data_IF_503100872162
#
_entry.id   IF_503100872162
#
_cell.length_a   1.000
_cell.length_b   1.000
_cell.length_c   1.000
_cell.angle_alpha   90.00
_cell.angle_beta   90.00
_cell.angle_gamma   90.00
#
_symmetry.space_group_name_H-M   'P 1'
#
loop_
_entity.id
_entity.type
_entity.pdbx_description
1 polymer ?
#
# COMPACT_ATOMS: atom_id res chain seq x y z
N UNK A 1 10.50 -19.92 -3.16
CA UNK A 1 10.32 -21.22 -3.94
C UNK A 1 9.28 -22.44 -3.06
N UNK A 2 9.50 -22.72 -2.11
CA UNK A 2 8.35 -23.53 -1.05
C UNK A 2 6.83 -23.30 -1.77
N UNK A 3 6.36 -22.15 -2.15
CA UNK A 3 5.34 -21.92 -2.49
C UNK A 3 4.83 -22.44 -3.98
N UNK A 4 5.92 -22.63 -5.07
CA UNK A 4 5.83 -23.15 -6.29
C UNK A 4 5.72 -24.75 -6.01
N UNK A 5 6.17 -25.36 -5.23
CA UNK A 5 6.88 -26.50 -4.97
C UNK A 5 5.58 -26.97 -3.60
N UNK A 6 4.32 -26.34 -3.19
CA UNK A 6 3.44 -27.02 -2.49
C UNK A 6 3.01 -28.32 -2.94
N UNK A 7 2.48 -28.38 -4.16
CA UNK A 7 1.84 -29.74 -4.75
C UNK A 7 2.82 -31.19 -4.54
N UNK A 8 4.05 -30.99 -4.79
CA UNK A 8 4.93 -31.83 -4.79
C UNK A 8 4.88 -32.95 -3.93
N UNK A 9 5.33 -32.35 -2.68
CA UNK A 9 5.04 -33.06 -1.24
C UNK A 9 4.35 -32.26 -0.31
N UNK A 10 3.51 -33.53 0.41
CA UNK A 10 2.61 -33.12 1.65
C UNK A 10 3.76 -32.39 2.60
N UNK A 11 4.98 -32.59 2.65
CA UNK A 11 5.60 -32.31 3.75
C UNK A 11 5.74 -30.54 3.11
N UNK A 12 6.17 -29.92 2.25
CA UNK A 12 6.26 -28.85 2.10
C UNK A 12 5.01 -27.87 2.23
N UNK A 13 3.74 -27.86 2.24
CA UNK A 13 2.60 -27.05 2.78
C UNK A 13 2.89 -27.08 4.57
N UNK A 14 3.35 -28.45 5.05
CA UNK A 14 3.54 -27.74 6.47
C UNK A 14 4.97 -27.61 6.90
N UNK A 15 6.22 -27.40 6.24
CA UNK A 15 7.01 -26.90 6.35
C UNK A 15 6.82 -25.13 6.29
N UNK A 16 6.02 -24.27 5.31
CA UNK A 16 5.40 -23.19 5.03
C UNK A 16 5.04 -23.20 6.34
N UNK A 17 3.50 -24.01 6.86
CA UNK A 17 2.80 -23.59 8.11
C UNK A 17 3.76 -23.63 9.17
N UNK A 18 4.49 -23.84 9.41
CA UNK A 18 5.74 -24.03 10.58
C UNK A 18 6.34 -22.57 10.60
N UNK A 19 7.27 -22.72 9.13
CA UNK A 19 7.50 -21.21 9.33
C UNK A 19 6.81 -20.17 9.87
N UNK A 20 5.77 -20.16 8.85
CA UNK A 20 4.59 -18.87 9.78
C UNK A 20 4.58 -18.74 10.83
N UNK A 21 3.96 -19.25 11.55
CA UNK A 21 3.30 -19.96 12.94
C UNK A 21 4.87 -19.92 13.82
N UNK A 22 6.16 -20.18 13.91
CA UNK A 22 7.14 -19.94 14.48
C UNK A 22 7.40 -18.65 14.39
N UNK A 23 7.37 -18.50 12.80
CA UNK A 23 7.66 -16.56 12.89
C UNK A 23 6.61 -15.67 14.19
N UNK A 24 5.17 -15.76 13.47
CA UNK A 24 4.33 -15.15 14.21
C UNK A 24 4.75 -15.41 15.59
N UNK A 25 4.34 -16.30 16.25
CA UNK A 25 4.80 -16.62 17.86
C UNK A 25 5.87 -15.87 18.33
N UNK A 26 7.22 -15.92 17.46
CA UNK A 26 8.47 -15.45 18.18
C UNK A 26 8.25 -14.00 17.89
N UNK A 27 8.19 -13.15 16.71
CA UNK A 27 8.04 -11.88 16.02
C UNK A 27 6.67 -11.45 17.32
N UNK A 28 5.68 -11.72 17.46
CA UNK A 28 4.53 -11.09 17.91
C UNK A 28 3.77 -11.82 19.25
N UNK A 29 3.43 -12.93 19.37
CA UNK A 29 3.19 -13.47 20.62
C UNK A 29 3.66 -13.39 21.93
N UNK A 30 4.79 -13.93 21.45
CA UNK A 30 5.80 -13.87 22.90
C UNK A 30 6.63 -12.56 23.15
N UNK A 31 6.76 -12.03 22.27
CA UNK A 31 7.51 -10.67 21.89
C UNK A 31 6.58 -9.11 22.64
N UNK A 32 5.60 -9.26 22.14
CA UNK A 32 4.50 -7.85 22.15
C UNK A 32 4.40 -7.65 23.95
N UNK A 33 3.83 -8.85 24.66
CA UNK A 33 3.32 -8.67 26.09
C UNK A 33 4.93 -8.11 27.10
N UNK A 34 6.28 -8.63 26.33
CA UNK A 34 7.67 -8.10 27.19
C UNK A 34 7.72 -6.56 27.01
N UNK A 35 6.95 -6.16 25.81
CA UNK A 35 6.89 -4.25 24.97
C UNK A 35 6.40 -3.80 25.86
N UNK A 36 5.87 -4.42 26.99
CA UNK A 36 4.69 -3.42 27.72
C UNK A 36 5.24 -2.36 28.43
N UNK A 37 4.89 -0.91 28.46
CA UNK A 37 5.57 -0.56 29.59
C UNK A 37 4.52 -0.19 31.01
N UNK A 38 5.61 -0.64 32.00
CA UNK A 38 4.92 -0.68 33.40
C UNK A 38 4.43 0.68 33.45
N UNK A 39 4.32 2.06 33.16
CA UNK A 39 4.07 2.80 33.78
C UNK A 39 3.04 3.90 33.04
N UNK A 40 2.57 2.83 32.02
CA UNK A 40 1.32 3.36 30.90
C UNK A 40 0.47 2.25 30.73
N UNK A 41 0.48 0.82 30.89
CA UNK A 41 0.16 -0.46 30.70
C UNK A 41 -0.02 -0.88 29.40
N UNK A 42 1.00 0.13 28.46
CA UNK A 42 0.72 0.28 26.67
C UNK A 42 1.81 -0.25 26.41
N UNK A 43 1.94 -0.95 24.55
CA UNK A 43 3.52 -0.89 24.17
C UNK A 43 3.68 0.80 23.16
N UNK A 44 4.62 1.20 23.07
CA UNK A 44 4.92 2.42 22.52
C UNK A 44 6.30 1.98 21.24
N UNK A 45 5.49 2.02 20.45
CA UNK A 45 6.39 1.90 19.17
C UNK A 45 7.12 2.96 18.63
N UNK A 46 8.32 2.86 17.78
CA UNK A 46 9.44 3.89 17.64
C UNK A 46 8.98 4.24 16.24
N UNK A 47 8.49 5.31 15.69
CA UNK A 47 8.32 5.99 14.29
C UNK A 47 9.67 6.93 13.58
N UNK A 48 10.35 6.29 12.74
CA UNK A 48 11.84 6.61 12.23
C UNK A 48 11.00 7.32 10.98
N UNK A 49 11.56 8.56 11.08
CA UNK A 49 11.16 9.76 9.89
C UNK A 49 12.29 10.19 8.73
N UNK A 50 13.36 9.09 9.30
CA UNK A 50 14.65 9.83 8.45
C UNK A 50 15.36 8.29 8.07
N UNK A 51 14.73 7.43 7.73
CA UNK A 51 15.36 5.80 7.54
C UNK A 51 15.06 5.50 5.80
N UNK A 52 13.67 5.38 5.75
CA UNK A 52 13.01 5.10 4.19
C UNK A 52 13.56 5.87 3.09
N UNK A 53 14.02 5.38 2.34
CA UNK A 53 14.27 5.85 0.94
C UNK A 53 13.48 6.78 0.40
N UNK A 54 12.16 6.66 0.46
CA UNK A 54 10.79 7.29 -0.13
C UNK A 54 10.50 7.80 0.46
N UNK A 55 11.18 8.07 1.63
CA UNK A 55 10.18 8.96 2.95
C UNK A 55 9.28 8.33 3.91
N UNK A 56 8.68 7.10 3.51
CA UNK A 56 8.01 6.95 4.77
C UNK A 56 8.37 6.61 6.08
N UNK A 57 7.73 6.54 6.60
CA UNK A 57 8.14 6.44 8.05
C UNK A 57 8.11 4.92 8.47
N UNK A 58 9.11 4.52 8.81
CA UNK A 58 8.84 3.29 9.44
C UNK A 58 8.53 2.71 10.85
N UNK A 59 8.24 1.57 11.51
CA UNK A 59 8.18 1.32 12.68
C UNK A 59 9.43 0.03 13.18
N UNK A 60 9.98 0.32 14.44
CA UNK A 60 10.44 -0.64 15.09
C UNK A 60 10.54 -0.20 16.56
N UNK A 61 10.43 -2.04 17.36
CA UNK A 61 10.59 -1.96 18.65
C UNK A 61 9.20 -1.24 19.12
N UNK A 62 8.25 -2.15 19.23
CA UNK A 62 8.18 -3.77 18.00
C UNK A 62 7.68 -2.91 16.58
N UNK A 63 7.81 -3.33 15.30
CA UNK A 63 7.18 -3.07 14.39
C UNK A 63 6.11 -3.35 13.91
N UNK A 64 5.24 -2.32 14.06
CA UNK A 64 3.50 -2.27 13.50
C UNK A 64 3.29 -2.05 12.45
N UNK A 65 4.35 -2.05 11.72
CA UNK A 65 3.64 -1.44 10.30
C UNK A 65 3.96 -3.17 9.28
N UNK A 66 4.33 -4.08 9.92
CA UNK A 66 4.67 -5.52 9.47
C UNK A 66 3.53 -6.42 10.01
N UNK A 67 2.69 -6.23 10.88
CA UNK A 67 1.59 -7.01 11.60
C UNK A 67 0.69 -7.69 10.26
N UNK A 68 0.88 -8.82 10.00
CA UNK A 68 0.02 -9.49 9.35
C UNK A 68 -1.66 -9.38 9.44
N UNK A 69 -1.84 -8.94 7.93
CA UNK A 69 -3.60 -8.74 7.90
C UNK A 69 -4.08 -9.77 6.77
N UNK A 70 -3.71 -10.64 6.30
CA UNK A 70 -4.23 -11.80 5.17
C UNK A 70 -4.92 -12.62 5.92
N UNK A 71 -3.91 -13.10 6.76
CA UNK A 71 -4.25 -14.67 7.37
C UNK A 71 -4.81 -14.32 8.49
N UNK A 72 -6.08 -15.72 8.04
CA UNK A 72 -6.83 -15.77 9.62
C UNK A 72 -5.92 -15.30 11.08
N UNK A 73 -4.46 -16.31 10.95
CA UNK A 73 -3.09 -16.20 12.02
C UNK A 73 -2.54 -14.64 12.52
N UNK A 74 -2.49 -13.99 11.00
CA UNK A 74 -2.44 -13.02 11.23
C UNK A 74 -3.50 -11.52 11.88
N UNK A 75 -4.54 -11.81 11.36
CA UNK A 75 -5.84 -11.37 12.00
C UNK A 75 -5.78 -11.15 13.56
N UNK A 76 -5.73 -12.70 14.48
CA UNK A 76 -5.25 -12.94 15.87
C UNK A 76 -4.62 -11.87 16.49
N UNK A 77 -3.34 -11.62 15.95
CA UNK A 77 -2.42 -10.98 16.08
C UNK A 77 -3.06 -9.55 16.76
N UNK A 78 -3.58 -8.37 15.19
CA UNK A 78 -4.51 -7.58 15.08
C UNK A 78 -5.63 -7.90 16.47
N UNK A 79 -6.37 -8.13 16.59
CA UNK A 79 -7.09 -8.57 18.10
C UNK A 79 -6.64 -7.92 19.00
N UNK A 80 -5.65 -8.94 19.30
CA UNK A 80 -4.94 -7.84 20.63
C UNK A 80 -4.60 -6.53 20.90
N UNK A 81 -4.57 -5.88 19.93
CA UNK A 81 -4.71 -4.48 19.90
C UNK A 81 -6.23 -4.00 20.39
N UNK A 82 -6.03 -3.72 21.74
CA UNK A 82 -7.69 -3.30 22.13
C UNK A 82 -8.15 -1.34 22.05
N UNK A 83 -8.84 -0.95 21.79
CA UNK A 83 -9.39 0.03 22.79
C UNK A 83 -9.48 0.21 24.47
N UNK A 84 -8.86 1.31 24.75
CA UNK A 84 -9.52 1.50 26.46
C UNK A 84 -11.21 0.95 26.85
N UNK A 85 -11.05 0.88 28.09
CA UNK A 85 -12.88 0.32 28.69
C UNK A 85 -13.87 1.41 28.30
N UNK A 86 -15.11 1.92 27.22
CA UNK A 86 -15.82 2.83 27.09
C UNK A 86 -14.87 3.00 25.64
N UNK A 87 -14.18 3.27 24.90
CA UNK A 87 -13.59 3.72 23.74
C UNK A 87 -13.80 3.02 22.86
N UNK A 88 -13.37 3.34 21.60
CA UNK A 88 -13.21 2.38 20.70
C UNK A 88 -12.26 2.80 19.23
N UNK A 89 -11.56 1.83 18.30
CA UNK A 89 -10.61 2.24 17.47
C UNK A 89 -11.33 3.10 16.27
N UNK A 90 -10.70 4.19 15.71
CA UNK A 90 -11.33 4.41 14.58
C UNK A 90 -9.79 4.56 13.73
N UNK A 91 -9.85 3.45 12.68
CA UNK A 91 -9.33 3.46 11.74
C UNK A 91 -9.58 4.26 10.22
N UNK A 92 -8.31 5.22 9.80
CA UNK A 92 -8.83 6.45 8.49
C UNK A 92 -7.79 5.63 7.64
N UNK A 93 -8.35 5.15 6.50
CA UNK A 93 -7.09 4.89 5.61
C UNK A 93 -7.47 4.52 4.33
N UNK A 94 -6.54 5.75 3.50
CA UNK A 94 -6.54 6.21 2.05
C UNK A 94 -6.84 4.93 1.25
N UNK A 95 -8.02 5.01 0.32
CA UNK A 95 -8.63 4.06 -0.74
C UNK A 95 -7.52 4.15 -1.99
N UNK A 96 -6.32 3.40 -2.24
CA UNK A 96 -5.81 3.28 -2.92
C UNK A 96 -5.17 4.34 -3.61
N UNK A 97 -4.62 5.62 -2.43
CA UNK A 97 -3.42 6.78 -2.25
C UNK A 97 -2.54 6.24 -3.87
N UNK A 98 -1.63 5.40 -3.69
CA UNK A 98 -0.35 5.68 -4.68
C UNK A 98 -1.14 5.06 -6.38
N UNK A 99 -2.07 4.66 -6.56
CA UNK A 99 -3.09 4.67 -7.97
C UNK A 99 -3.67 6.04 -8.05
N UNK A 100 -4.45 7.16 -7.01
CA UNK A 100 -4.46 8.43 -7.26
C UNK A 100 -3.42 9.05 -7.61
N UNK A 101 -2.38 9.18 -6.97
CA UNK A 101 -1.00 9.30 -7.15
C UNK A 101 -1.06 9.21 -8.63
N UNK A 102 -0.70 7.78 -9.11
CA UNK A 102 -0.37 7.70 -10.57
C UNK A 102 -1.29 8.61 -11.38
N UNK A 103 -2.47 8.46 -11.20
CA UNK A 103 -3.53 8.99 -11.91
C UNK A 103 -3.19 10.55 -12.37
N UNK A 104 -2.54 11.29 -10.98
CA UNK A 104 -2.17 12.38 -10.96
C UNK A 104 -1.19 12.95 -11.65
N UNK A 105 -0.14 12.29 -11.45
CA UNK A 105 1.25 12.35 -11.91
C UNK A 105 1.56 11.85 -13.64
N UNK A 106 1.06 10.97 -13.88
CA UNK A 106 1.02 10.43 -14.91
C UNK A 106 -0.04 11.30 -15.98
N UNK A 107 -1.10 12.11 -15.35
CA UNK A 107 -2.26 12.76 -15.85
C UNK A 107 -3.04 12.09 -17.30
N UNK A 108 -3.11 10.85 -16.80
CA UNK A 108 -3.69 9.66 -17.74
C UNK A 108 -5.47 10.04 -17.58
N UNK A 109 -5.88 11.01 -18.50
CA UNK A 109 -7.33 10.66 -18.69
C UNK A 109 -8.24 9.66 -18.59
N UNK A 110 -7.83 8.40 -18.75
CA UNK A 110 -8.44 7.16 -18.61
C UNK A 110 -8.70 6.86 -17.59
N UNK A 111 -7.26 6.67 -16.61
CA UNK A 111 -7.42 6.30 -15.12
C UNK A 111 -8.06 7.74 -14.06
N UNK A 112 -8.18 8.99 -14.43
CA UNK A 112 -8.62 10.02 -13.79
C UNK A 112 -9.95 9.87 -13.92
N UNK A 113 -10.79 9.90 -15.44
CA UNK A 113 -12.12 9.43 -15.46
C UNK A 113 -12.71 8.56 -14.91
N UNK A 114 -11.81 7.15 -14.36
CA UNK A 114 -11.86 5.92 -13.97
C UNK A 114 -12.32 6.17 -12.14
N UNK A 115 -11.52 7.05 -11.45
CA UNK A 115 -11.73 6.98 -10.01
C UNK A 115 -12.37 8.26 -9.96
N UNK A 116 -12.56 9.33 -10.96
CA UNK A 116 -13.98 10.51 -10.88
C UNK A 116 -15.18 9.82 -10.43
N UNK A 117 -15.61 8.75 -11.29
CA UNK A 117 -16.49 7.94 -11.69
C UNK A 117 -17.11 6.50 -10.80
N UNK A 118 -15.37 6.53 -9.80
CA UNK A 118 -15.79 5.41 -8.94
C UNK A 118 -15.90 4.17 -9.61
N UNK A 119 -15.27 4.05 -10.59
CA UNK A 119 -15.20 2.49 -11.81
C UNK A 119 -14.20 1.55 -11.15
N UNK A 120 -14.22 0.21 -11.14
CA UNK A 120 -14.39 -0.63 -10.64
C UNK A 120 -12.95 -0.78 -12.03
N UNK A 121 -11.55 -0.20 -11.82
CA UNK A 121 -10.60 -0.27 -12.60
C UNK A 121 -10.02 -1.71 -12.81
N UNK A 122 -10.33 -2.48 -11.34
CA UNK A 122 -9.48 -4.22 -11.52
C UNK A 122 -10.63 -4.84 -12.27
N UNK A 123 -11.93 -4.79 -11.76
CA UNK A 123 -13.07 -5.67 -13.06
C UNK A 123 -12.84 -5.05 -13.40
N UNK A 124 -12.95 -4.02 -14.93
CA UNK A 124 -12.38 -3.56 -15.98
C UNK A 124 -11.64 -4.50 -16.50
N UNK A 125 -10.40 -4.20 -15.86
CA UNK A 125 -9.07 -4.76 -16.06
C UNK A 125 -8.94 -6.52 -16.13
N UNK A 126 -9.91 -6.79 -15.53
CA UNK A 126 -10.02 -8.27 -15.30
C UNK A 126 -10.69 -8.60 -16.08
N UNK A 127 -12.11 -8.07 -16.73
CA UNK A 127 -12.88 -8.33 -17.66
C UNK A 127 -11.93 -8.32 -19.43
N UNK A 128 -10.97 -7.30 -19.41
CA UNK A 128 -9.85 -7.06 -20.74
C UNK A 128 -9.39 -8.91 -20.59
N UNK A 129 -8.62 -8.26 -19.39
CA UNK A 129 -7.34 -9.84 -19.10
C UNK A 129 -7.99 -11.14 -19.26
N UNK A 130 -8.99 -11.33 -18.67
CA UNK A 130 -9.28 -13.08 -19.01
C UNK A 130 -10.56 -13.13 -19.86
N UNK A 131 -11.11 -11.87 -20.75
CA UNK A 131 -11.94 -12.51 -22.02
C UNK A 131 -13.13 -12.72 -21.26
N UNK A 132 -14.09 -12.34 -19.79
CA UNK A 132 -14.80 -12.11 -19.25
C UNK A 132 -16.06 -10.99 -19.31
N UNK A 133 -17.08 -10.94 -19.36
CA UNK A 133 -17.81 -9.78 -19.34
C UNK A 133 -17.73 -9.69 -17.71
N UNK A 134 -17.85 -8.17 -17.30
CA UNK A 134 -17.94 -7.39 -16.44
C UNK A 134 -18.65 -8.08 -15.52
N UNK A 135 -19.57 -8.39 -15.58
CA UNK A 135 -20.96 -9.50 -14.77
C UNK A 135 -20.31 -10.52 -14.33
N UNK A 136 -19.49 -11.28 -14.97
CA UNK A 136 -18.51 -12.56 -14.84
C UNK A 136 -17.34 -12.41 -14.07
N UNK A 137 -16.96 -11.14 -13.61
CA UNK A 137 -15.56 -10.63 -13.15
C UNK A 137 -16.07 -11.57 -11.87
N UNK A 138 -15.18 -12.56 -10.82
CA UNK A 138 -15.29 -12.98 -9.61
C UNK A 138 -14.09 -12.47 -9.04
N UNK A 139 -14.54 -12.48 -7.72
CA UNK A 139 -13.62 -12.01 -6.97
C UNK A 139 -12.01 -12.26 -7.06
N UNK A 140 -11.54 -13.52 -7.11
CA UNK A 140 -10.47 -14.13 -7.94
C UNK A 140 -9.82 -13.53 -9.25
N UNK A 141 -10.55 -13.06 -10.13
CA UNK A 141 -10.32 -12.19 -11.21
C UNK A 141 -10.16 -10.94 -11.36
N UNK A 142 -10.91 -10.62 -10.05
CA UNK A 142 -10.77 -8.82 -9.77
C UNK A 142 -9.36 -8.86 -9.29
N UNK A 143 -9.00 -9.79 -8.10
CA UNK A 143 -7.94 -10.22 -7.38
C UNK A 143 -6.55 -10.39 -8.31
N UNK A 144 -6.50 -10.79 -8.68
CA UNK A 144 -5.38 -11.05 -9.84
C UNK A 144 -5.22 -9.68 -10.82
N UNK A 145 -6.13 -8.96 -11.51
CA UNK A 145 -6.40 -7.95 -12.20
C UNK A 145 -5.82 -6.78 -11.44
N UNK A 146 -6.26 -6.69 -9.81
CA UNK A 146 -5.41 -5.75 -8.86
C UNK A 146 -3.58 -5.88 -9.00
N UNK A 147 -3.23 -7.28 -8.67
CA UNK A 147 -1.93 -7.07 -8.96
C UNK A 147 -1.23 -7.12 -9.89
N UNK A 148 -2.16 -6.84 -11.34
CA UNK A 148 -1.65 -6.75 -12.66
C UNK A 148 -1.38 -5.42 -12.32
N UNK A 149 -2.88 -4.47 -12.16
CA UNK A 149 -2.69 -2.93 -12.05
C UNK A 149 -1.56 -2.56 -11.62
N UNK A 150 -0.92 -2.08 -10.34
CA UNK A 150 0.03 -2.50 -9.16
C UNK A 150 1.04 -3.07 -9.54
N UNK A 151 1.33 -4.02 -10.38
CA UNK A 151 2.82 -4.63 -11.08
C UNK A 151 3.13 -3.74 -12.19
N UNK A 152 2.26 -3.51 -13.11
CA UNK A 152 2.56 -2.57 -14.27
C UNK A 152 3.16 -0.92 -13.61
N UNK A 153 1.94 -0.54 -12.83
CA UNK A 153 1.89 0.96 -12.41
C UNK A 153 3.27 1.12 -11.54
N UNK A 154 3.99 -0.18 -11.55
CA UNK A 154 5.41 -0.08 -10.25
C UNK A 154 6.91 -0.72 -11.02
N UNK A 155 6.13 -0.84 -12.59
CA UNK A 155 6.99 -1.53 -14.00
C UNK A 155 7.94 -2.46 -13.86
N UNK A 156 6.67 -3.58 -13.26
CA UNK A 156 6.78 -4.42 -13.67
C UNK A 156 6.58 -5.05 -14.91
N UNK A 157 7.71 -6.04 -15.36
CA UNK A 157 7.80 -6.24 -16.87
C UNK A 157 7.10 -7.78 -17.23
N UNK A 158 6.71 -7.65 -18.07
CA UNK A 158 6.62 -8.98 -19.02
C UNK A 158 6.80 -10.64 -18.42
N UNK A 159 8.22 -10.51 -17.64
CA UNK A 159 8.42 -11.60 -17.04
C UNK A 159 8.09 -11.86 -15.96
N UNK A 160 8.43 -10.84 -15.25
CA UNK A 160 7.55 -10.92 -13.73
C UNK A 160 6.25 -10.97 -13.79
N UNK A 161 5.18 -10.36 -14.48
CA UNK A 161 4.15 -10.43 -14.54
C UNK A 161 3.96 -12.03 -14.87
N UNK A 162 4.27 -12.52 -16.02
CA UNK A 162 3.88 -14.04 -16.30
C UNK A 162 3.71 -14.60 -15.53
N UNK A 163 5.24 -14.60 -14.55
CA UNK A 163 5.30 -15.47 -13.12
C UNK A 163 4.26 -15.40 -11.89
N UNK A 164 3.63 -13.99 -11.72
CA UNK A 164 3.09 -13.74 -10.93
C UNK A 164 1.34 -14.66 -11.26
N UNK A 165 1.26 -14.47 -12.19
CA UNK A 165 -0.62 -14.85 -13.31
C UNK A 165 -0.01 -16.62 -13.49
N UNK A 166 1.19 -16.76 -13.61
CA UNK A 166 1.27 -18.50 -13.96
C UNK A 166 0.66 -18.44 -15.44
N UNK A 167 1.40 -17.69 -16.18
CA UNK A 167 1.13 -17.77 -17.83
C UNK A 167 1.83 -17.35 -18.49
N UNK A 168 1.59 -17.51 -20.08
CA UNK A 168 2.89 -17.54 -21.02
C UNK A 168 3.40 -15.98 -20.66
N UNK A 169 4.79 -15.82 -21.37
CA UNK A 169 5.51 -14.44 -21.65
C UNK A 169 4.50 -14.21 -22.75
N UNK A 170 4.03 -14.45 -23.95
CA UNK A 170 3.40 -13.68 -24.73
C UNK A 170 1.85 -13.29 -24.46
N UNK A 171 1.23 -13.75 -23.80
CA UNK A 171 -0.15 -13.53 -23.02
C UNK A 171 0.37 -12.26 -22.16
N UNK A 172 1.35 -12.82 -21.21
CA UNK A 172 1.84 -11.26 -20.44
C UNK A 172 1.88 -9.87 -20.99
N UNK A 173 2.54 -10.34 -22.26
CA UNK A 173 3.14 -9.02 -22.86
C UNK A 173 1.94 -8.59 -24.02
N UNK A 174 1.10 -9.22 -24.41
CA UNK A 174 -0.33 -8.94 -24.42
C UNK A 174 -0.82 -8.12 -23.62
N UNK A 175 -1.16 -8.41 -22.43
CA UNK A 175 -1.37 -7.66 -21.16
C UNK A 175 -1.13 -6.05 -20.67
N UNK A 176 0.46 -6.46 -21.32
CA UNK A 176 0.86 -4.85 -20.42
C UNK A 176 0.56 -4.32 -21.64
N UNK A 177 0.42 -4.39 -23.34
CA UNK A 177 0.12 -3.75 -23.95
C UNK A 177 -1.37 -3.43 -24.24
N UNK A 178 -2.05 -4.08 -24.24
CA UNK A 178 -3.58 -3.45 -23.91
C UNK A 178 -3.61 -2.77 -22.39
N UNK A 179 -3.17 -2.66 -21.18
CA UNK A 179 -2.90 -1.92 -20.86
C UNK A 179 -2.29 -0.17 -20.67
N UNK A 180 -1.00 -0.51 -21.47
CA UNK A 180 -0.95 1.01 -22.46
C UNK A 180 -1.59 1.43 -22.93
N UNK A 181 -2.19 0.76 -24.70
CA UNK A 181 -3.02 1.62 -24.99
C UNK A 181 -4.13 2.34 -24.16
N UNK A 182 -4.95 1.58 -23.43
CA UNK A 182 -6.06 1.98 -22.36
C UNK A 182 -5.01 3.18 -21.88
N UNK A 183 -4.18 3.29 -21.03
CA UNK A 183 -3.41 4.16 -20.07
C UNK A 183 -2.32 4.61 -20.77
N UNK A 184 -2.42 5.31 -21.91
CA UNK A 184 -0.71 5.66 -22.43
C UNK A 184 -0.41 6.39 -21.75
N UNK A 185 -0.95 7.37 -20.98
CA UNK A 185 -0.24 8.51 -20.25
C UNK A 185 0.59 7.83 -19.74
N UNK A 186 -0.20 6.57 -18.42
CA UNK A 186 0.78 5.82 -17.13
C UNK A 186 1.89 5.64 -18.18
N UNK A 187 2.41 5.35 -19.07
CA UNK A 187 3.87 4.81 -19.96
C UNK A 187 4.43 6.00 -20.12
N UNK A 188 3.94 7.06 -21.08
CA UNK A 188 4.99 8.15 -20.70
C UNK A 188 5.26 8.91 -20.05
N UNK A 189 4.55 8.53 -18.60
CA UNK A 189 5.19 8.70 -17.30
C UNK A 189 6.37 8.06 -16.74
N UNK A 190 6.12 6.95 -16.76
CA UNK A 190 7.64 6.21 -16.75
C UNK A 190 8.39 6.12 -17.45
N UNK A 191 8.14 6.37 -18.97
CA UNK A 191 9.46 6.21 -19.94
C UNK A 191 10.21 7.98 -19.40
N UNK A 192 9.16 9.11 -19.28
CA UNK A 192 10.09 10.14 -18.85
C UNK A 192 10.82 10.27 -17.07
N UNK A 193 10.37 9.36 -16.36
CA UNK A 193 10.67 9.20 -14.84
C UNK A 193 12.24 8.63 -15.29
N UNK A 194 12.31 7.63 -15.56
CA UNK A 194 13.70 6.81 -15.99
C UNK A 194 14.41 7.74 -16.93
N UNK A 195 14.32 8.51 -17.98
CA UNK A 195 15.25 9.42 -18.76
C UNK A 195 15.20 10.60 -17.97
N UNK A 196 14.20 11.05 -17.27
CA UNK A 196 14.87 12.19 -16.06
C UNK A 196 15.96 11.53 -15.07
N UNK A 197 15.63 10.15 -14.25
CA UNK A 197 16.45 9.88 -13.87
C UNK A 197 17.81 9.83 -14.25
N UNK A 198 18.20 9.48 -15.03
CA UNK A 198 19.18 8.97 -16.20
C UNK A 198 20.21 10.35 -15.96
N UNK A 199 19.51 11.73 -16.43
CA UNK A 199 19.73 12.89 -16.99
C UNK A 199 20.04 13.58 -15.51
N UNK A 200 19.71 13.65 -14.44
CA UNK A 200 19.81 14.64 -13.18
C UNK A 200 20.27 13.87 -12.57
N UNK A 201 20.24 12.28 -12.12
CA UNK A 201 20.60 11.68 -11.07
C UNK A 201 19.69 10.95 -10.12
N UNK A 202 18.61 11.43 -10.15
CA UNK A 202 17.54 11.28 -9.14
C UNK A 202 15.76 11.75 -9.56
N UNK A 203 14.97 11.03 -8.65
CA UNK A 203 13.46 11.69 -9.19
C UNK A 203 13.04 12.25 -8.10
N UNK A 204 11.68 13.24 -8.45
CA UNK A 204 11.25 13.81 -7.31
C UNK A 204 9.92 13.44 -7.41
N UNK A 205 9.36 13.42 -5.85
CA UNK A 205 7.80 13.66 -5.74
C UNK A 205 6.97 14.93 -5.59
N UNK A 206 5.72 15.44 -5.85
CA UNK A 206 4.56 16.29 -5.96
C UNK A 206 5.49 17.43 -5.18
N UNK A 207 5.53 16.97 -3.89
CA UNK A 207 6.61 17.96 -2.67
C UNK A 207 8.16 18.25 -3.10
N UNK A 208 8.76 18.07 -3.71
CA UNK A 208 10.02 18.00 -4.32
C UNK A 208 10.97 17.00 -3.76
N UNK A 209 10.37 16.19 -3.10
CA UNK A 209 10.96 14.80 -1.67
C UNK A 209 12.28 14.06 -2.91
N UNK A 210 13.33 14.33 -2.73
CA UNK A 210 14.38 13.64 -3.70
C UNK A 210 14.67 12.08 -3.60
N UNK A 211 14.80 11.15 -4.57
CA UNK A 211 15.47 9.79 -4.29
C UNK A 211 16.04 10.10 -5.99
N UNK A 212 17.64 10.20 -4.91
CA UNK A 212 18.55 9.32 -6.15
C UNK A 212 19.01 8.29 -6.42
N UNK A 213 19.19 7.69 -7.78
CA UNK A 213 19.22 6.71 -8.25
C UNK A 213 20.19 6.24 -8.94
N UNK A 214 21.45 6.11 -8.32
CA UNK A 214 22.99 5.83 -8.31
C UNK A 214 22.59 4.25 -9.07
N UNK A 215 21.72 3.27 -8.68
CA UNK A 215 21.83 2.22 -9.68
C UNK A 215 21.40 1.81 -11.38
N UNK A 216 20.90 3.43 -11.66
CA UNK A 216 21.00 3.69 -13.20
C UNK A 216 22.19 4.09 -13.87
N UNK A 217 23.59 4.09 -13.26
CA UNK A 217 24.84 3.98 -13.66
C UNK A 217 25.51 2.82 -13.36
N UNK A 218 24.86 1.39 -13.04
CA UNK A 218 25.63 0.27 -12.65
C UNK A 218 25.66 -0.30 -14.07
N UNK A 219 26.79 -0.70 -14.16
CA UNK A 219 27.20 -1.59 -15.66
C UNK A 219 26.47 -3.24 -15.21
N UNK A 220 25.84 -3.65 -13.93
CA UNK A 220 25.10 -4.43 -13.63
C UNK A 220 23.59 -4.12 -14.12
N UNK A 221 23.51 -5.53 -15.29
CA UNK A 221 21.60 -5.21 -15.72
C UNK A 221 20.50 -5.17 -14.68
N UNK A 222 20.63 -6.72 -13.76
CA UNK A 222 19.95 -6.56 -12.76
C UNK A 222 19.71 -5.58 -11.78
N UNK A 223 20.77 -4.05 -11.59
CA UNK A 223 20.57 -3.43 -10.62
C UNK A 223 20.28 -2.27 -11.40
N UNK A 224 20.59 -1.90 -12.81
CA UNK A 224 19.98 -0.82 -13.70
C UNK A 224 18.51 -1.63 -13.65
N UNK A 225 18.12 -2.17 -14.24
CA UNK A 225 16.52 -2.53 -14.14
C UNK A 225 15.76 -2.19 -12.91
N UNK A 226 16.80 -2.74 -11.47
CA UNK A 226 16.16 -1.89 -10.24
C UNK A 226 16.43 -0.51 -10.16
N UNK A 227 17.12 0.35 -10.63
CA UNK A 227 17.05 1.59 -10.83
C UNK A 227 16.21 2.14 -11.37
N UNK A 228 15.59 1.49 -12.49
CA UNK A 228 14.32 1.86 -13.76
C UNK A 228 13.22 1.74 -12.95
N UNK A 229 13.21 0.77 -12.27
CA UNK A 229 11.73 0.72 -11.30
C UNK A 229 11.64 1.83 -10.31
N UNK A 230 12.53 1.75 -9.82
CA UNK A 230 12.90 2.74 -8.31
C UNK A 230 12.65 4.15 -8.83
N UNK A 231 13.18 4.64 -9.96
CA UNK A 231 13.12 5.77 -10.80
C UNK A 231 11.29 6.24 -10.85
N UNK A 232 10.60 5.11 -11.17
CA UNK A 232 9.08 5.09 -11.49
C UNK A 232 8.43 4.93 -10.14
N UNK A 233 8.71 4.08 -9.44
CA UNK A 233 8.01 4.18 -8.00
C UNK A 233 8.46 5.45 -7.09
N UNK A 234 9.15 5.88 -7.20
CA UNK A 234 9.61 6.92 -5.88
C UNK A 234 8.83 7.90 -5.97
N UNK A 235 8.28 8.27 -6.90
CA UNK A 235 7.91 9.55 -7.08
C UNK A 235 6.34 9.39 -6.60
N UNK A 236 5.66 8.00 -6.72
CA UNK A 236 4.57 8.02 -6.28
C UNK A 236 4.42 7.52 -4.89
N UNK A 237 5.23 6.52 -4.62
CA UNK A 237 5.39 5.76 -2.68
C UNK A 237 5.52 7.40 -2.57
N UNK A 238 6.61 8.23 -2.87
CA UNK A 238 6.83 9.09 -1.78
C UNK A 238 5.91 10.48 -1.92
N UNK A 239 5.16 10.90 -3.15
CA UNK A 239 4.27 11.52 -3.14
C UNK A 239 2.76 11.01 -1.58
N UNK A 240 2.57 9.86 -1.69
CA UNK A 240 1.67 9.15 -1.09
C UNK A 240 1.96 9.28 0.65
N UNK A 241 3.38 8.85 0.72
CA UNK A 241 4.12 9.00 2.25
C UNK A 241 4.06 10.79 2.46
N UNK A 242 4.23 12.19 1.45
CA UNK A 242 3.97 13.10 1.92
C UNK A 242 2.57 13.86 2.07
N UNK A 243 1.76 13.11 1.50
CA UNK A 243 0.24 13.14 1.56
C UNK A 243 -0.21 12.84 3.04
N UNK A 244 -0.19 11.22 3.22
CA UNK A 244 -0.19 10.92 4.93
C UNK A 244 0.63 11.78 5.59
N UNK A 245 1.65 12.31 5.47
CA UNK A 245 2.33 13.20 6.71
C UNK A 245 1.96 14.39 6.42
N UNK A 246 1.21 15.39 5.40
CA UNK A 246 0.74 16.42 5.39
C UNK A 246 -0.91 16.21 6.63
N UNK A 247 -1.34 15.36 6.00
CA UNK A 247 -2.55 14.68 6.90
C UNK A 247 -2.48 14.46 8.49
N UNK A 248 -0.94 13.97 8.86
CA UNK A 248 -1.06 13.68 10.07
C UNK A 248 -1.27 15.34 11.00
N UNK A 249 -0.21 15.70 10.04
CA UNK A 249 0.33 17.11 10.53
C UNK A 249 -1.40 18.28 10.66
N UNK A 250 -2.04 17.75 9.62
CA UNK A 250 -3.65 18.52 10.07
C UNK A 250 -4.18 18.08 11.09
N UNK A 251 -4.82 17.01 10.94
CA UNK A 251 -4.95 15.69 11.71
C UNK A 251 -4.35 16.43 13.08
N UNK A 252 -3.50 16.04 13.79
CA UNK A 252 -2.59 16.48 14.90
C UNK A 252 -3.16 18.47 15.05
N UNK A 253 -3.30 18.99 14.47
CA UNK A 253 -3.50 20.36 15.17
C UNK A 253 -5.31 20.91 14.91
N UNK A 254 -5.93 19.95 14.23
CA UNK A 254 -7.43 20.29 14.32
C UNK A 254 -8.29 18.91 15.11
N UNK A 255 -7.81 18.12 15.39
CA UNK A 255 -8.25 16.69 15.74
C UNK A 255 -8.23 16.56 17.63
N UNK A 256 -9.10 16.86 19.17
CA UNK A 256 -8.41 16.33 19.48
C UNK A 256 -8.30 15.03 20.13
N UNK A 257 -8.59 14.18 19.68
CA UNK A 257 -8.18 12.49 19.70
C UNK A 257 -7.15 12.38 19.65
N UNK A 258 -6.60 11.73 20.35
CA UNK A 258 -5.12 10.90 19.88
C UNK A 258 -5.05 10.18 18.85
N UNK A 259 -4.18 10.46 17.79
CA UNK A 259 -3.54 9.28 16.67
C UNK A 259 -2.74 8.84 17.49
N UNK A 260 -2.48 7.39 17.40
CA UNK A 260 -2.00 5.90 17.94
C UNK A 260 -0.85 5.68 17.62
N UNK A 261 -1.46 5.19 15.62
CA UNK A 261 -0.48 4.60 15.56
C UNK A 261 -0.57 4.96 13.54
N UNK A 262 0.20 4.96 12.74
CA UNK A 262 0.57 5.08 11.74
C UNK A 262 0.95 3.65 10.97
N UNK A 263 -0.07 3.67 9.97
CA UNK A 263 0.37 2.14 9.69
C UNK A 263 0.24 2.38 7.58
N UNK A 264 1.38 2.22 7.34
CA UNK A 264 0.92 2.13 5.58
C UNK A 264 0.36 3.84 5.45
N UNK A 265 -0.77 3.65 4.28
CA UNK A 265 -1.52 4.85 4.55
C UNK A 265 -2.52 4.82 5.26
N UNK A 266 -2.82 4.31 6.13
CA UNK A 266 -3.53 4.44 7.72
C UNK A 266 -3.10 5.01 8.76
N UNK A 267 -4.09 5.78 9.27
CA UNK A 267 -4.16 6.13 10.69
C UNK A 267 -5.14 6.29 11.86
N UNK A 268 -4.66 5.36 13.17
CA UNK A 268 -5.55 4.51 13.54
C UNK A 268 -5.86 5.51 15.08
N UNK A 269 -6.83 5.99 15.47
CA UNK A 269 -7.16 7.04 16.67
C UNK A 269 -7.94 6.19 17.82
N UNK A 270 -7.87 6.62 18.62
CA UNK A 270 -8.63 6.34 19.48
C UNK A 270 -10.07 7.19 19.89
N UNK A 271 -11.01 6.59 20.66
CA UNK A 271 -12.34 8.23 21.18
C UNK A 271 -13.40 7.18 21.80
N UNK A 272 -13.89 7.69 22.98
CA UNK A 272 -15.54 7.47 23.33
C UNK A 272 -15.94 7.40 22.52
N UNK A 273 -16.82 6.41 22.66
CA UNK A 273 -17.76 5.61 21.61
C UNK A 273 -18.93 6.56 21.52
N UNK A 274 -19.30 7.57 22.37
CA UNK A 274 -20.11 8.44 21.82
C UNK A 274 -19.97 9.97 20.88
N UNK A 275 -18.71 9.52 20.85
CA UNK A 275 -17.96 11.07 20.18
C UNK A 275 -17.64 10.59 18.83
N UNK A 276 -17.78 9.40 18.20
CA UNK A 276 -17.10 8.58 16.60
C UNK A 276 -17.89 9.39 15.43
N UNK A 277 -18.92 9.61 15.58
CA UNK A 277 -19.30 10.40 14.24
C UNK A 277 -18.88 11.56 14.64
N UNK A 278 -18.52 12.22 15.34
CA UNK A 278 -18.05 13.71 15.13
C UNK A 278 -16.46 13.70 14.97
N UNK A 279 -16.47 12.85 15.43
CA UNK A 279 -14.30 12.62 15.36
C UNK A 279 -14.55 12.56 13.60
N UNK A 280 -15.41 11.59 13.07
CA UNK A 280 -15.19 11.30 11.85
C UNK A 280 -15.60 12.04 10.73
N UNK A 281 -16.89 13.29 11.58
CA UNK A 281 -17.09 14.12 10.52
C UNK A 281 -15.62 15.08 9.90
N UNK A 282 -14.97 15.53 11.56
CA UNK A 282 -13.75 16.13 10.94
C UNK A 282 -12.59 15.76 10.39
N UNK A 283 -12.31 14.02 10.98
CA UNK A 283 -10.93 13.84 10.35
C UNK A 283 -10.92 13.64 9.19
N UNK A 284 -12.10 12.98 8.43
CA UNK A 284 -12.41 12.63 6.73
C UNK A 284 -12.25 13.68 5.72
N UNK A 285 -12.56 15.07 5.94
CA UNK A 285 -12.22 16.25 4.88
C UNK A 285 -11.21 16.53 5.09
N UNK A 286 -10.44 16.56 6.01
CA UNK A 286 -9.35 17.31 6.35
C UNK A 286 -7.96 16.41 5.65
N UNK A 287 -8.28 14.86 5.79
CA UNK A 287 -7.66 13.75 5.20
C UNK A 287 -7.84 13.69 3.62
N UNK A 288 -8.93 13.80 3.18
CA UNK A 288 -9.44 14.02 2.00
C UNK A 288 -9.01 14.90 1.05
N UNK A 289 -9.12 16.41 1.80
CA UNK A 289 -8.68 17.35 1.21
C UNK A 289 -7.75 18.21 1.81
N UNK A 290 -6.49 16.95 2.13
CA UNK A 290 -4.77 17.85 2.49
C UNK A 290 -4.11 18.40 1.03
N UNK A 291 -4.51 17.88 0.22
CA UNK A 291 -4.25 18.90 -0.78
C UNK A 291 -4.91 18.48 -2.59
N UNK A 292 -4.83 19.59 -3.42
CA UNK A 292 -5.83 19.66 -4.40
C UNK A 292 -4.64 18.50 -5.53
N UNK A 293 -5.73 17.26 -6.04
CA UNK A 293 -5.34 16.90 -6.68
C UNK A 293 -6.15 16.27 -8.03
N UNK A 294 -5.59 16.37 -9.57
CA UNK A 294 -7.12 16.12 -10.51
C UNK A 294 -7.76 14.84 -9.84
N UNK A 295 -7.29 13.64 -9.10
CA UNK A 295 -8.45 12.83 -9.23
C UNK A 295 -8.64 13.45 -7.00
N UNK A 296 -9.63 13.15 -6.37
CA UNK A 296 -10.29 13.23 -5.32
C UNK A 296 -9.08 12.36 -4.35
N UNK A 297 -8.73 12.60 -2.97
CA UNK A 297 -7.95 11.77 -2.30
C UNK A 297 -9.67 10.98 -1.46
N UNK A 298 -9.87 9.70 -1.48
CA UNK A 298 -10.99 9.12 -0.61
C UNK A 298 -10.07 8.51 0.49
N UNK A 299 -11.03 8.62 1.53
CA UNK A 299 -10.65 7.74 2.81
C UNK A 299 -11.30 6.44 3.51
N UNK A 300 -11.73 5.45 3.60
CA UNK A 300 -12.04 4.19 4.28
C UNK A 300 -12.27 4.46 5.80
N UNK A 301 -13.17 4.28 6.58
CA UNK A 301 -13.19 4.70 7.50
C UNK A 301 -13.93 2.86 8.23
N UNK A 302 -13.46 2.81 9.04
CA UNK A 302 -13.81 1.69 10.06
C UNK A 302 -13.49 1.98 11.68
N UNK A 303 -14.64 1.05 12.36
CA UNK A 303 -14.49 1.44 14.21
C UNK A 303 -15.03 0.52 14.62
N UNK A 304 -14.13 0.10 15.46
CA UNK A 304 -13.57 -1.17 16.49
C UNK A 304 -13.42 -1.31 17.54
N UNK A 305 -13.71 -2.29 18.74
CA UNK A 305 -12.79 -2.29 19.81
C UNK A 305 -11.87 -3.03 19.27
N UNK A 306 -11.15 -3.52 17.89
CA UNK A 306 -9.95 -3.81 18.07
C UNK A 306 -9.40 -3.49 17.04
N UNK A 307 -7.94 -3.85 16.79
CA UNK A 307 -7.85 -2.76 15.52
C UNK A 307 -8.22 -4.13 14.43
N UNK A 308 -8.24 -5.48 14.82
CA UNK A 308 -8.98 -6.31 13.58
C UNK A 308 -10.84 -5.57 13.15
N UNK A 309 -11.22 -5.52 14.07
CA UNK A 309 -12.54 -4.93 14.17
C UNK A 309 -12.48 -3.70 13.21
N UNK A 310 -11.39 -2.89 13.69
CA UNK A 310 -11.38 -1.73 12.93
C UNK A 310 -10.24 -1.55 11.59
N UNK A 311 -11.16 -2.52 10.71
CA UNK A 311 -9.63 -2.81 9.69
C UNK A 311 -10.55 -3.12 8.53
#
# INVERSE_FOLDING_TARGET
>A
VLEKLKSEHEIIPLIIDYRELSKLKSTYVDALPQLIRPETGRIHTHFRQAMTTTGRLSSINPNLQNIPIRTERGRLIRKAFLADKGKVLISVDYSQIELRVLAHVSNDEGLIRAFNNDLDIHAATASEIFGVSLDNVTNDLRRKAKAVNFGIAYGQGAYGLAENLGISRKESSEIIHRYFERFSKVKDYMDQAVEQAKKQGYVETLFGRRRYIDELKSKNPALRSFGERAAINAPIQGTASDLVKLAMIQLYENVEIPALLQVHDEVLFECPKNEVEENIAVIRPLMENVTKMRVPLKVNVAVGSTWDDAH
#
